data_IF_900965150967
#
_entry.id   IF_900965150967
#
_cell.length_a   1.000
_cell.length_b   1.000
_cell.length_c   1.000
_cell.angle_alpha   90.00
_cell.angle_beta   90.00
_cell.angle_gamma   90.00
#
_symmetry.space_group_name_H-M   'P 1'
#
loop_
_entity.id
_entity.type
_entity.pdbx_description
1 polymer ?
#
# COMPACT_ATOMS: atom_id res chain seq x y z
N UNK A 1 5.67 -3.01 -7.66
CA UNK A 1 6.67 -1.80 -7.54
C UNK A 1 6.48 -2.19 -6.00
N UNK A 2 7.85 -1.94 -4.85
CA UNK A 2 7.17 -1.42 -3.27
C UNK A 2 6.73 -0.02 -3.22
N UNK A 3 5.50 -0.23 -2.08
CA UNK A 3 5.30 1.04 -1.63
C UNK A 3 6.02 1.75 -1.52
N UNK A 4 7.10 2.03 -1.16
CA UNK A 4 8.58 2.94 -0.40
C UNK A 4 8.60 3.20 -2.01
N UNK A 5 8.91 2.20 -2.73
CA UNK A 5 9.78 2.89 -4.32
C UNK A 5 8.48 3.66 -5.31
N UNK A 6 7.52 3.44 -4.90
CA UNK A 6 6.25 4.26 -5.15
C UNK A 6 6.41 5.62 -4.86
N UNK A 7 6.10 5.92 -3.82
CA UNK A 7 6.41 7.08 -3.11
C UNK A 7 7.42 7.94 -3.23
N UNK A 8 8.71 7.30 -3.26
CA UNK A 8 9.83 8.20 -3.46
C UNK A 8 10.01 8.62 -5.19
N UNK A 9 9.11 7.88 -6.05
CA UNK A 9 9.57 8.60 -7.48
C UNK A 9 8.67 9.65 -8.10
N UNK A 10 7.61 9.82 -7.07
CA UNK A 10 7.03 11.48 -7.27
C UNK A 10 7.03 11.87 -5.99
N UNK A 11 7.42 13.44 -5.48
CA UNK A 11 6.92 14.20 -4.04
C UNK A 11 5.51 14.55 -4.06
N UNK A 12 5.04 14.14 -3.21
CA UNK A 12 3.63 14.28 -3.31
C UNK A 12 2.35 13.03 -2.35
N UNK A 13 3.06 12.12 -4.02
CA UNK A 13 2.53 10.59 -3.85
C UNK A 13 1.80 9.99 -2.24
N UNK A 14 2.98 9.75 -1.69
CA UNK A 14 2.19 9.52 -0.20
C UNK A 14 1.51 11.03 0.48
N UNK A 15 1.37 11.36 0.50
CA UNK A 15 0.37 12.84 0.69
C UNK A 15 -1.28 12.45 0.37
N UNK A 16 -0.96 12.20 -1.34
CA UNK A 16 -2.15 11.50 -2.01
C UNK A 16 -2.51 10.63 -1.55
N UNK A 17 -1.98 9.59 -1.78
CA UNK A 17 -2.93 8.23 -1.14
C UNK A 17 -3.32 8.29 0.05
N UNK A 18 -2.48 9.08 1.21
CA UNK A 18 -3.10 9.39 2.56
C UNK A 18 -4.56 9.95 1.91
N UNK A 19 -4.44 11.46 1.27
CA UNK A 19 -6.40 11.87 1.55
C UNK A 19 -6.95 10.83 0.76
N UNK A 20 -6.55 10.25 -0.40
CA UNK A 20 -7.78 8.92 -1.15
C UNK A 20 -8.07 8.25 -0.12
N UNK A 21 -7.11 7.85 0.77
CA UNK A 21 -7.77 6.37 1.34
C UNK A 21 -8.09 6.96 2.58
N UNK A 22 -8.32 8.18 3.30
CA UNK A 22 -8.82 8.52 4.23
C UNK A 22 -8.00 8.59 5.71
N UNK A 23 -6.80 8.53 5.75
CA UNK A 23 -5.72 8.18 6.63
C UNK A 23 -4.90 9.40 7.18
N UNK A 24 -4.39 9.06 8.14
CA UNK A 24 -3.81 10.73 9.11
C UNK A 24 -2.45 10.26 8.15
N UNK A 25 -1.54 11.52 7.25
CA UNK A 25 -0.19 11.11 6.83
C UNK A 25 1.07 10.73 7.55
N UNK A 26 1.30 10.82 8.82
CA UNK A 26 1.81 10.38 10.00
C UNK A 26 1.62 8.90 9.83
N UNK A 27 0.23 8.61 9.76
CA UNK A 27 0.10 6.88 9.81
C UNK A 27 0.72 6.73 8.47
N UNK A 28 0.63 7.15 7.20
CA UNK A 28 1.11 6.72 5.75
C UNK A 28 2.71 6.57 6.01
N UNK A 29 3.36 7.43 6.82
CA UNK A 29 4.72 7.39 6.46
C UNK A 29 5.21 6.30 7.39
N UNK A 30 4.62 6.16 8.70
CA UNK A 30 4.72 4.84 9.18
C UNK A 30 4.83 3.69 8.54
N UNK A 31 3.64 3.47 7.63
CA UNK A 31 3.55 2.32 6.69
C UNK A 31 4.36 2.23 5.21
N UNK A 32 4.89 3.55 5.14
CA UNK A 32 5.67 3.53 3.55
C UNK A 32 7.40 3.37 4.41
N UNK A 33 7.31 3.61 5.07
CA UNK A 33 9.15 3.52 5.80
C UNK A 33 9.19 1.87 6.42
N UNK A 34 8.33 1.40 6.81
CA UNK A 34 8.11 0.38 7.57
C UNK A 34 8.32 0.08 8.89
N UNK A 35 8.38 0.91 9.63
CA UNK A 35 7.83 0.91 10.78
C UNK A 35 6.66 0.28 11.40
N UNK A 36 5.75 0.34 10.52
CA UNK A 36 4.48 -0.69 10.71
C UNK A 36 4.26 -1.66 9.65
N UNK A 37 4.17 -2.74 9.76
CA UNK A 37 3.60 -3.46 8.53
C UNK A 37 2.16 -2.88 8.04
N UNK A 38 1.66 -2.62 6.62
CA UNK A 38 0.69 -2.28 5.68
C UNK A 38 -0.18 -3.15 6.60
N UNK A 39 -1.28 -2.83 7.05
CA UNK A 39 -2.71 -3.31 7.52
C UNK A 39 -3.36 -3.81 6.43
N UNK A 40 -4.02 -5.17 6.58
CA UNK A 40 -5.03 -5.80 5.65
C UNK A 40 -6.06 -5.34 4.83
N UNK A 41 -6.74 -4.12 5.81
CA UNK A 41 -8.43 -3.73 5.28
C UNK A 41 -7.45 -2.16 4.92
N UNK A 42 -6.07 -1.96 4.53
CA UNK A 42 -5.56 -0.52 3.43
C UNK A 42 -5.53 -0.98 2.30
N UNK A 43 -4.59 -2.13 2.38
CA UNK A 43 -3.65 -2.93 0.89
C UNK A 43 -4.96 -2.62 -0.38
N UNK A 44 -6.14 -3.17 -0.46
CA UNK A 44 -7.08 -3.14 -1.67
C UNK A 44 -7.14 -0.84 -1.64
N UNK A 45 -7.05 -0.58 -0.81
CA UNK A 45 -7.47 0.92 -1.02
C UNK A 45 -6.07 1.47 -1.71
N UNK A 46 -4.97 0.88 -0.93
CA UNK A 46 -3.68 1.40 -1.75
C UNK A 46 -3.48 1.01 -3.41
N UNK A 47 -3.62 -0.17 -3.59
CA UNK A 47 -3.78 -0.92 -4.49
C UNK A 47 -4.92 0.24 -5.33
N UNK A 48 -5.95 0.52 -5.22
CA UNK A 48 -6.78 1.07 -6.26
C UNK A 48 -5.84 2.66 -6.36
N UNK A 49 -5.59 3.17 -5.09
CA UNK A 49 -4.82 4.67 -5.22
C UNK A 49 -3.72 5.01 -6.42
N UNK A 50 -2.76 3.73 -6.45
CA UNK A 50 -1.73 3.79 -7.34
C UNK A 50 -2.01 2.97 -8.31
N UNK A 51 -3.48 2.86 -9.03
CA UNK A 51 -3.75 2.62 -10.05
C UNK A 51 -3.17 1.32 -10.62
N UNK A 52 -3.20 0.30 -9.47
CA UNK A 52 -2.57 -0.53 -9.72
C UNK A 52 -0.93 -1.14 -9.62
N UNK A 53 -0.44 -0.14 -9.47
CA UNK A 53 1.83 0.27 -9.54
C UNK A 53 2.03 -0.56 -8.43
N UNK A 54 1.30 -0.50 -7.01
CA UNK A 54 1.35 -1.57 -5.91
C UNK A 54 0.62 -2.23 -5.82
N UNK A 55 0.80 -3.53 -5.83
CA UNK A 55 -0.54 -4.52 -5.55
C UNK A 55 -0.84 -4.94 -4.29
N UNK A 56 -1.76 -5.82 -3.74
CA UNK A 56 -1.95 -6.21 -2.69
C UNK A 56 -0.88 -7.80 -2.58
N UNK A 57 -0.44 -8.27 -3.57
CA UNK A 57 0.79 -9.35 -3.61
C UNK A 57 1.91 -8.48 -3.08
N UNK A 58 2.29 -7.49 -3.59
CA UNK A 58 3.58 -6.90 -3.19
C UNK A 58 3.76 -6.25 -2.36
N UNK A 59 2.82 -5.99 -1.15
CA UNK A 59 2.64 -5.23 0.33
C UNK A 59 1.87 -6.70 1.27
N UNK A 60 2.06 -7.53 0.71
CA UNK A 60 1.83 -8.74 1.72
C UNK A 60 2.26 -10.21 0.87
N UNK A 61 3.68 -10.07 0.79
CA UNK A 61 4.14 -11.07 -0.01
C UNK A 61 4.15 -12.57 0.85
N UNK A 62 4.36 -12.30 2.28
CA UNK A 62 4.31 -14.06 2.78
C UNK A 62 2.85 -14.35 2.75
N UNK A 63 1.73 -13.83 3.13
CA UNK A 63 0.69 -14.34 3.04
C UNK A 63 -0.83 -13.44 2.64
N UNK A 64 -0.20 -12.49 1.49
CA UNK A 64 -1.88 -12.44 0.42
C UNK A 64 -2.55 -13.33 -0.11
N UNK A 65 -1.83 -15.02 -0.26
CA UNK A 65 -2.15 -15.76 -1.16
C UNK A 65 -3.42 -16.66 0.20
N UNK A 66 -3.54 -16.52 1.14
CA UNK A 66 -4.40 -16.67 2.77
C UNK A 66 -5.29 -16.06 2.96
N UNK A 67 -4.89 -14.93 2.71
CA UNK A 67 -6.18 -13.36 2.76
C UNK A 67 -7.11 -13.57 1.39
N UNK A 68 -6.37 -13.18 0.29
CA UNK A 68 -6.90 -13.13 -0.81
C UNK A 68 -6.16 -14.45 -1.82
N UNK A 69 -6.92 -15.43 -1.78
CA UNK A 69 -6.20 -16.56 -2.25
C UNK A 69 -7.20 -16.41 -3.76
N UNK A 70 -8.21 -15.46 -4.32
CA UNK A 70 -8.40 -15.19 -5.93
C UNK A 70 -7.53 -14.35 -6.62
N UNK A 71 -6.65 -14.17 -5.94
CA UNK A 71 -5.85 -13.21 -6.60
C UNK A 71 -4.99 -14.68 -7.20
N UNK A 72 -4.71 -15.42 -6.98
CA UNK A 72 -3.98 -16.84 -7.35
C UNK A 72 -4.14 -17.33 -8.95
N UNK A 73 -5.41 -17.05 -9.13
CA UNK A 73 -6.16 -17.28 -10.87
C UNK A 73 -7.17 -17.11 -11.15
#
# INVERSE_FOLDING_TARGET
MQLKEYCAHERGRQRAIAEKIGIAYAYMNQIVTGHRPIPIEYCASIELATDGEVTRQEMRPDDWHKIWPELAG
#
